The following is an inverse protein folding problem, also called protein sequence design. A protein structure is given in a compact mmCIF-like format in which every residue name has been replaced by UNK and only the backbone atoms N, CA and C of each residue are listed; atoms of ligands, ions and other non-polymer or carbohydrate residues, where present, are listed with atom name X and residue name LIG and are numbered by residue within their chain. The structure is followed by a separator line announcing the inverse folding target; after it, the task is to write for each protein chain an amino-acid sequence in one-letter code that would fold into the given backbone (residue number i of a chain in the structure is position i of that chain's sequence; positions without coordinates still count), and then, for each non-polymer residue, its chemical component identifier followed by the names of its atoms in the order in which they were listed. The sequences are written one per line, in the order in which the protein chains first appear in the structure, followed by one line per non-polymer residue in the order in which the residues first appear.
data_IF_695877973738
#
_entry.id   IF_695877973738
#
_cell.length_a   1.000
_cell.length_b   1.000
_cell.length_c   1.000
_cell.angle_alpha   90.00
_cell.angle_beta   90.00
_cell.angle_gamma   90.00
#
_symmetry.space_group_name_H-M   'P 1'
#
loop_
_entity.id
_entity.type
_entity.pdbx_description
1 polymer ?
#
# COMPACT_ATOMS: atom_id res chain seq x y z
N UNK A 1 9.02 9.83 12.34
CA UNK A 1 9.45 11.14 13.26
C UNK A 1 10.11 12.57 13.00
N UNK A 2 11.52 12.34 12.60
CA UNK A 2 11.87 13.66 12.12
C UNK A 2 11.67 14.67 11.50
N UNK A 3 10.39 14.88 10.14
CA UNK A 3 9.66 15.63 10.03
C UNK A 3 9.26 16.24 10.73
N UNK A 4 8.24 15.35 12.10
CA UNK A 4 7.23 16.21 12.74
C UNK A 4 8.20 16.74 14.04
N UNK A 5 9.05 16.21 13.83
CA UNK A 5 9.78 16.65 15.08
C UNK A 5 10.39 18.41 14.52
N UNK A 6 10.17 18.92 13.19
CA UNK A 6 10.58 19.71 12.62
C UNK A 6 9.42 20.97 12.28
N UNK A 7 7.89 20.36 12.47
CA UNK A 7 6.56 21.01 11.97
C UNK A 7 6.83 22.31 12.45
N UNK A 8 6.14 23.39 11.51
CA UNK A 8 6.39 24.70 12.01
C UNK A 8 4.55 25.27 12.27
N UNK A 9 4.23 24.04 10.95
CA UNK A 9 2.67 24.70 11.16
C UNK A 9 1.50 23.76 11.03
N UNK A 10 1.91 22.51 10.45
CA UNK A 10 0.69 21.42 10.26
C UNK A 10 0.79 20.44 10.17
N UNK A 11 0.82 19.18 10.90
CA UNK A 11 0.94 17.82 10.82
C UNK A 11 -0.62 17.18 10.14
N UNK A 12 -0.78 16.35 8.79
CA UNK A 12 -1.56 15.42 8.59
C UNK A 12 -1.18 14.19 8.53
N UNK A 13 -1.90 13.51 9.11
CA UNK A 13 -1.43 11.94 9.29
C UNK A 13 -2.73 10.99 8.77
N UNK A 14 -2.59 9.96 7.91
CA UNK A 14 -3.55 9.18 7.53
C UNK A 14 -3.01 7.33 8.17
N UNK A 15 -3.95 6.62 8.58
CA UNK A 15 -3.25 5.38 8.77
C UNK A 15 -4.25 4.54 8.43
N UNK A 16 -3.91 3.13 7.98
CA UNK A 16 -4.96 2.25 8.35
C UNK A 16 -4.92 1.86 9.55
N UNK A 17 -3.82 0.82 10.05
CA UNK A 17 -3.60 0.34 11.58
C UNK A 17 -2.57 1.06 11.89
N UNK A 18 -3.53 1.79 13.15
CA UNK A 18 -2.66 2.22 14.39
C UNK A 18 -2.80 1.25 15.64
N UNK A 19 -1.83 0.46 15.96
CA UNK A 19 -2.06 -0.35 17.38
C UNK A 19 -1.28 0.33 18.48
N UNK A 20 -1.33 0.50 19.00
CA UNK A 20 -0.55 0.80 20.59
C UNK A 20 0.36 0.02 20.84
N UNK A 21 1.57 0.80 21.22
CA UNK A 21 3.17 0.18 21.41
C UNK A 21 4.11 1.04 21.50
N UNK A 22 5.30 0.51 21.36
CA UNK A 22 6.57 1.57 21.47
C UNK A 22 6.64 2.43 20.13
N UNK A 23 6.37 1.95 19.32
CA UNK A 23 6.35 2.82 18.24
C UNK A 23 4.71 3.88 17.81
N UNK A 24 3.68 3.76 18.61
CA UNK A 24 2.94 4.52 18.74
C UNK A 24 3.34 5.71 19.60
N UNK A 25 3.96 4.83 20.92
CA UNK A 25 4.01 6.16 22.12
C UNK A 25 4.62 6.87 21.53
N UNK A 26 6.57 6.43 20.79
CA UNK A 26 7.12 7.48 20.25
C UNK A 26 6.45 8.82 19.28
N UNK A 27 5.42 7.99 18.34
CA UNK A 27 4.48 9.29 17.53
C UNK A 27 3.93 9.79 18.44
N UNK A 28 3.26 9.54 19.09
CA UNK A 28 2.22 10.38 20.24
C UNK A 28 2.94 11.21 20.82
N UNK A 29 4.13 10.98 21.30
CA UNK A 29 4.71 12.45 21.68
C UNK A 29 5.44 13.34 21.54
N UNK A 30 6.23 12.68 20.25
CA UNK A 30 6.64 13.70 18.63
C UNK A 30 5.26 14.38 18.34
N UNK A 31 4.17 14.04 18.25
CA UNK A 31 2.89 14.95 17.73
C UNK A 31 2.73 15.53 19.01
N UNK A 32 2.49 15.20 20.07
CA UNK A 32 2.16 16.31 21.31
C UNK A 32 3.06 17.38 21.46
N UNK A 33 4.45 17.34 21.31
CA UNK A 33 5.20 18.20 20.70
C UNK A 33 5.01 18.94 19.99
N UNK A 34 4.45 18.79 18.65
CA UNK A 34 4.18 19.57 18.03
C UNK A 34 3.16 20.06 18.21
N UNK A 35 2.10 19.94 18.82
CA UNK A 35 1.13 20.12 19.35
C UNK A 35 1.46 21.67 20.41
N UNK A 36 1.87 21.21 20.87
CA UNK A 36 2.73 22.22 22.16
C UNK A 36 3.54 23.05 21.51
N UNK A 37 4.10 22.96 19.99
CA UNK A 37 4.70 24.40 19.06
C UNK A 37 4.05 25.15 18.45
N UNK A 38 2.44 25.02 18.71
CA UNK A 38 1.70 25.54 17.55
C UNK A 38 1.13 24.86 16.81
N UNK A 39 1.90 23.69 16.38
CA UNK A 39 1.22 23.07 14.91
C UNK A 39 -0.26 22.41 14.94
N UNK A 40 -0.76 22.63 14.00
CA UNK A 40 -2.61 21.36 14.13
C UNK A 40 -2.29 20.62 13.69
N UNK A 41 -2.52 20.12 14.14
CA UNK A 41 -2.08 18.08 14.01
C UNK A 41 -3.29 17.40 13.49
N UNK A 42 -3.46 16.50 12.25
CA UNK A 42 -4.81 15.70 12.12
C UNK A 42 -4.50 14.53 11.80
N UNK A 43 -5.41 13.46 12.64
CA UNK A 43 -4.80 12.03 12.45
C UNK A 43 -6.39 11.38 11.74
N UNK A 44 -6.21 10.82 10.74
CA UNK A 44 -7.09 10.15 9.97
C UNK A 44 -7.09 8.24 10.07
N UNK A 45 -7.88 7.69 10.97
CA UNK A 45 -7.44 6.18 10.85
C UNK A 45 -8.97 5.54 10.45
N UNK A 46 -8.12 4.38 9.96
CA UNK A 46 -9.51 3.42 9.42
C UNK A 46 -10.02 2.83 10.60
N UNK A 47 -11.40 2.96 10.56
CA UNK A 47 -12.34 2.07 11.46
C UNK A 47 -11.86 0.71 11.92
N UNK A 48 -12.12 -0.25 10.50
CA UNK A 48 -11.55 -1.39 10.75
C UNK A 48 -9.70 -1.84 11.29
N UNK A 49 -8.96 -1.24 10.16
CA UNK A 49 -7.50 -1.48 10.91
C UNK A 49 -7.01 -1.18 12.00
N UNK A 50 -8.04 0.00 12.94
CA UNK A 50 -7.48 0.89 13.94
C UNK A 50 -8.74 0.41 15.30
N UNK A 51 -9.48 -0.97 14.90
CA UNK A 51 -10.26 -0.92 15.81
C UNK A 51 -9.51 -0.94 17.71
N UNK A 52 -8.81 -1.56 17.36
CA UNK A 52 -7.69 -1.57 18.73
C UNK A 52 -7.37 -0.10 19.11
N UNK A 53 -7.15 1.04 18.65
CA UNK A 53 -6.61 2.24 18.72
C UNK A 53 -7.25 3.00 20.21
N UNK A 54 -8.54 2.80 20.08
CA UNK A 54 -9.52 3.59 20.76
C UNK A 54 -8.63 3.99 21.66
N UNK A 55 -8.38 3.52 23.03
CA UNK A 55 -7.82 3.76 24.39
C UNK A 55 -6.14 5.28 23.94
N UNK A 56 -5.52 4.36 22.52
CA UNK A 56 -4.10 5.88 22.29
C UNK A 56 -5.31 7.12 21.42
N UNK A 57 -6.39 6.63 21.30
CA UNK A 57 -7.22 7.92 20.65
C UNK A 57 -7.97 9.18 21.60
N UNK A 58 -7.59 8.64 23.19
CA UNK A 58 -7.96 9.55 23.75
C UNK A 58 -7.04 10.09 24.14
N UNK A 59 -5.84 9.84 24.35
CA UNK A 59 -4.90 10.08 24.69
C UNK A 59 -4.22 11.11 23.76
N UNK A 60 -4.31 10.65 22.48
CA UNK A 60 -3.73 11.83 21.46
C UNK A 60 -5.02 13.03 21.57
N UNK A 61 -6.21 12.65 21.52
CA UNK A 61 -7.24 14.27 21.56
C UNK A 61 -7.03 14.73 22.58
N UNK A 62 -6.70 14.33 23.71
CA UNK A 62 -5.93 15.18 25.29
C UNK A 62 -5.12 16.02 25.12
N UNK A 63 -4.09 15.60 24.24
CA UNK A 63 -2.78 16.29 23.95
C UNK A 63 -2.94 17.36 22.74
N UNK A 64 -4.56 18.03 22.28
CA UNK A 64 -4.61 18.62 21.36
C UNK A 64 -4.69 18.42 19.62
N UNK A 65 -4.77 16.40 19.44
CA UNK A 65 -4.74 16.58 18.37
C UNK A 65 -6.07 16.02 17.72
N UNK A 66 -6.27 16.25 16.27
CA UNK A 66 -7.45 15.85 16.22
C UNK A 66 -7.82 14.48 15.63
N UNK A 67 -8.19 14.23 15.91
CA UNK A 67 -8.94 12.48 15.18
C UNK A 67 -10.27 12.19 14.66
N UNK A 68 -9.73 11.72 13.85
CA UNK A 68 -11.40 11.49 12.72
C UNK A 68 -11.18 10.16 12.55
N UNK A 69 -11.83 9.34 12.21
CA UNK A 69 -12.29 8.02 12.29
C UNK A 69 -13.13 7.76 10.92
N UNK A 70 -12.11 6.72 9.64
CA UNK A 70 -12.90 6.69 8.34
C UNK A 70 -13.81 5.52 8.63
N UNK A 71 -14.80 5.74 7.70
CA UNK A 71 -16.38 4.52 7.92
C UNK A 71 -16.73 4.35 9.46
N UNK A 72 -16.68 5.02 10.32
CA UNK A 72 -17.06 4.65 11.91
C UNK A 72 -18.23 4.03 11.68
N UNK A 73 -19.01 4.07 10.75
CA UNK A 73 -20.63 3.42 10.84
C UNK A 73 -20.65 2.19 10.23
N UNK A 74 -20.37 0.78 10.70
CA UNK A 74 -20.42 -0.60 10.09
C UNK A 74 -22.26 -1.38 10.63
N UNK A 75 -22.65 -1.86 9.42
CA UNK A 75 -22.32 -3.56 9.20
C UNK A 75 -22.59 -3.56 7.56
N UNK A 76 -23.18 -2.69 6.99
CA UNK A 76 -23.27 -2.77 5.00
C UNK A 76 -22.30 -2.78 4.48
N UNK A 77 -21.21 -1.81 5.26
CA UNK A 77 -19.71 -0.76 4.23
C UNK A 77 -18.51 -1.21 4.66
N UNK A 78 -18.40 -2.79 5.49
CA UNK A 78 -17.05 -2.90 5.84
C UNK A 78 -16.02 -3.57 4.51
N UNK A 79 -16.43 -3.45 3.23
CA UNK A 79 -15.78 -3.42 1.92
C UNK A 79 -14.80 -2.41 1.53
N UNK A 80 -15.30 -1.47 2.32
CA UNK A 80 -14.52 -0.28 1.97
C UNK A 80 -13.62 -0.06 3.18
N UNK A 81 -12.44 0.62 2.71
CA UNK A 81 -11.58 0.79 3.88
C UNK A 81 -10.73 1.78 3.65
N UNK A 82 -10.04 2.87 4.30
CA UNK A 82 -8.39 3.54 4.03
C UNK A 82 -7.66 2.65 4.27
N UNK A 83 -6.88 2.06 3.03
CA UNK A 83 -5.65 1.73 3.41
C UNK A 83 -4.69 2.46 2.83
N UNK A 84 -4.98 3.89 2.82
CA UNK A 84 -3.53 4.46 2.85
C UNK A 84 -2.62 4.94 4.22
N UNK A 85 -1.64 4.99 3.67
CA UNK A 85 -0.40 5.41 4.66
C UNK A 85 0.13 6.57 4.33
N UNK A 86 0.13 8.24 4.52
CA UNK A 86 0.96 9.12 4.24
C UNK A 86 0.49 10.09 5.61
N UNK A 87 1.76 10.67 5.50
CA UNK A 87 2.08 12.12 6.64
C UNK A 87 2.32 13.05 5.55
N UNK A 88 1.91 14.35 5.97
CA UNK A 88 2.21 14.93 5.25
C UNK A 88 2.59 16.53 6.79
N UNK A 89 3.83 16.92 6.54
CA UNK A 89 4.53 18.22 7.15
C UNK A 89 4.38 19.42 6.22
N UNK A 90 3.83 20.40 6.82
CA UNK A 90 3.74 21.98 6.52
C UNK A 90 3.34 21.84 4.71
N UNK A 91 2.97 20.94 4.60
CA UNK A 91 2.91 21.37 2.86
C UNK A 91 3.77 21.40 1.99
N UNK A 92 4.92 20.99 3.10
CA UNK A 92 6.24 21.11 2.32
C UNK A 92 6.92 19.80 2.40
N UNK A 93 6.71 18.26 3.03
CA UNK A 93 7.35 17.38 3.04
C UNK A 93 5.94 16.32 2.68
N UNK A 94 6.05 14.92 2.19
CA UNK A 94 5.20 13.99 2.27
C UNK A 94 6.05 12.95 2.43
N UNK A 95 5.08 11.61 3.07
CA UNK A 95 5.66 10.34 2.93
C UNK A 95 4.57 9.95 2.86
N UNK A 96 5.16 8.35 1.72
CA UNK A 96 3.80 7.72 1.48
C UNK A 96 4.00 6.41 1.17
N UNK A 97 3.59 5.46 1.52
CA UNK A 97 4.50 4.01 1.72
C UNK A 97 3.53 2.65 2.08
N UNK A 98 3.84 1.47 2.53
CA UNK A 98 3.26 0.15 3.30
C UNK A 98 3.05 0.35 4.70
N UNK A 99 4.26 1.39 5.51
CA UNK A 99 4.31 0.95 6.69
C UNK A 99 3.00 1.66 7.87
N UNK A 100 2.62 1.02 8.28
CA UNK A 100 1.46 1.23 9.35
C UNK A 100 2.05 1.33 11.33
N UNK A 101 1.24 2.10 11.67
CA UNK A 101 2.08 2.44 12.76
C UNK A 101 1.92 1.12 14.31
N UNK A 102 2.55 0.39 14.09
CA UNK A 102 2.07 -0.70 14.92
C UNK A 102 3.98 -1.09 15.27
N UNK A 103 3.93 -2.25 16.57
CA UNK A 103 5.52 -2.35 16.46
C UNK A 103 5.88 -3.63 16.12
N UNK A 104 5.26 -4.27 14.98
CA UNK A 104 5.66 -5.06 13.86
C UNK A 104 6.32 -4.94 13.13
N UNK A 105 6.42 -2.96 12.74
CA UNK A 105 7.02 -2.17 11.96
C UNK A 105 8.10 -1.60 12.74
N UNK A 106 8.72 -1.94 14.13
CA UNK A 106 9.65 -1.78 14.34
C UNK A 106 11.18 -2.22 14.53
N UNK A 107 11.67 -1.95 13.50
CA UNK A 107 12.98 -2.59 13.59
C UNK A 107 13.23 -2.03 12.29
N UNK A 108 14.78 -2.78 11.72
CA UNK A 108 15.39 -3.02 10.43
C UNK A 108 14.94 -3.33 9.54
N UNK A 109 13.55 -4.56 9.65
CA UNK A 109 12.92 -5.47 8.88
C UNK A 109 14.04 -6.61 8.53
N UNK A 110 15.06 -6.60 9.08
CA UNK A 110 16.16 -7.86 8.79
C UNK A 110 16.21 -8.54 10.24
N UNK A 111 16.72 -8.03 10.89
CA UNK A 111 17.17 -8.81 12.29
C UNK A 111 15.53 -8.92 13.45
N UNK A 112 14.99 -7.33 13.27
CA UNK A 112 13.66 -7.01 13.79
C UNK A 112 12.75 -6.45 12.97
N UNK A 113 11.45 -6.57 13.51
CA UNK A 113 9.95 -6.04 12.46
C UNK A 113 9.85 -6.37 11.19
N UNK A 114 9.18 -5.67 10.41
CA UNK A 114 8.36 -5.84 9.17
C UNK A 114 9.69 -5.21 8.45
N UNK A 115 9.89 -6.08 6.81
CA UNK A 115 10.68 -5.10 5.73
C UNK A 115 9.34 -4.69 5.25
N UNK A 116 9.17 -3.27 4.81
CA UNK A 116 8.56 -2.12 4.27
C UNK A 116 9.28 -1.01 4.20
N UNK A 117 8.52 -0.52 3.31
CA UNK A 117 8.89 0.98 2.24
C UNK A 117 8.39 2.30 2.47
N UNK A 118 8.70 2.89 1.71
CA UNK A 118 8.06 4.26 1.52
C UNK A 118 9.36 5.22 0.97
N UNK A 119 8.35 6.36 0.36
CA UNK A 119 9.38 7.37 -0.38
C UNK A 119 9.09 8.69 0.25
N UNK A 120 9.91 9.75 0.65
CA UNK A 120 9.51 10.80 1.28
C UNK A 120 9.77 12.13 0.03
N UNK A 121 8.96 12.65 -0.19
CA UNK A 121 8.94 13.74 -0.97
C UNK A 121 8.91 15.27 -0.65
N UNK A 122 9.83 16.03 -1.47
CA UNK A 122 9.53 17.37 -1.14
C UNK A 122 9.53 18.01 -2.67
N UNK A 123 9.06 17.46 -3.73
CA UNK A 123 8.66 18.28 -4.84
C UNK A 123 7.61 19.39 -4.61
N UNK A 124 7.26 20.30 -4.78
CA UNK A 124 6.11 21.26 -4.39
C UNK A 124 5.02 20.81 -4.61
N UNK A 125 4.85 20.55 -5.83
CA UNK A 125 3.22 20.32 -6.87
C UNK A 125 3.07 18.82 -6.22
N UNK A 126 4.05 17.75 -5.90
CA UNK A 126 3.52 16.36 -5.84
C UNK A 126 2.93 16.43 -4.30
N UNK A 127 3.76 16.98 -3.33
CA UNK A 127 3.51 17.57 -2.02
C UNK A 127 2.00 17.89 -1.88
N UNK A 128 0.98 19.02 -2.47
CA UNK A 128 0.22 19.68 -2.45
C UNK A 128 -0.73 18.74 -3.04
N UNK A 129 -0.27 17.70 -3.96
CA UNK A 129 -1.47 16.80 -4.97
C UNK A 129 -1.61 16.19 -3.20
N UNK A 130 -0.68 15.39 -2.79
CA UNK A 130 -0.72 14.63 -1.72
C UNK A 130 -1.65 14.67 -0.30
N UNK A 131 -1.37 16.72 -0.03
CA UNK A 131 -2.26 17.22 1.06
C UNK A 131 -3.54 17.27 0.34
N UNK A 132 -3.83 17.73 -0.70
CA UNK A 132 -5.25 17.69 -1.23
C UNK A 132 -5.79 16.45 -1.45
N UNK A 133 -5.69 15.76 -1.33
CA UNK A 133 -5.77 13.84 -1.29
C UNK A 133 -5.94 13.57 -0.10
N UNK A 134 -4.80 14.25 1.46
CA UNK A 134 -5.65 13.56 3.06
C UNK A 134 -6.80 14.63 2.73
N UNK A 135 -6.77 15.89 2.30
CA UNK A 135 -8.01 16.77 2.75
C UNK A 135 -9.94 16.54 2.68
N UNK A 136 -9.22 15.69 1.02
CA UNK A 136 -10.79 15.16 0.14
C UNK A 136 -11.22 13.63 1.35
N UNK A 137 -9.75 13.05 1.79
CA UNK A 137 -10.14 11.30 2.56
C UNK A 137 -10.89 12.43 3.85
N UNK A 138 -9.81 13.39 4.89
CA UNK A 138 -10.40 13.86 5.75
C UNK A 138 -11.67 14.71 5.89
N UNK A 139 -12.51 15.13 4.47
CA UNK A 139 -13.64 15.72 4.39
C UNK A 139 -14.56 14.26 4.43
N UNK A 140 -14.29 13.20 3.85
CA UNK A 140 -15.00 11.87 3.46
C UNK A 140 -14.89 11.08 4.58
N UNK A 141 -14.51 11.39 5.77
CA UNK A 141 -14.19 10.20 6.83
C UNK A 141 -15.38 9.42 7.65
N UNK A 142 -16.01 10.24 7.65
CA UNK A 142 -17.96 10.24 8.23
C UNK A 142 -18.15 8.91 7.39
N UNK A 143 -17.66 9.12 5.71
CA UNK A 143 -18.06 7.93 5.21
C UNK A 143 -19.52 7.71 4.78
N UNK A 144 -20.64 8.48 5.01
CA UNK A 144 -21.76 8.84 5.32
C UNK A 144 -22.79 8.51 4.00
N UNK A 145 -22.12 9.23 3.15
CA UNK A 145 -22.47 8.29 1.25
C UNK A 145 -21.35 8.06 0.79
N UNK A 146 -21.83 7.16 0.02
CA UNK A 146 -20.49 6.92 -1.09
C UNK A 146 -20.57 8.34 -1.86
N UNK A 147 -19.78 8.67 -2.37
CA UNK A 147 -19.32 9.79 -3.21
C UNK A 147 -19.95 8.70 -4.40
N UNK A 148 -20.90 9.01 -5.14
CA UNK A 148 -21.11 8.74 -6.59
C UNK A 148 -19.63 9.03 -7.34
N UNK A 149 -19.41 7.67 -8.13
CA UNK A 149 -17.50 7.49 -8.44
C UNK A 149 -17.08 8.51 -8.87
N UNK A 150 -17.54 9.75 -9.33
CA UNK A 150 -17.19 10.79 -9.92
C UNK A 150 -16.53 11.98 -9.11
N UNK A 151 -16.40 11.81 -7.96
CA UNK A 151 -16.05 13.37 -6.89
C UNK A 151 -14.69 12.66 -6.87
N UNK A 152 -14.13 11.56 -6.96
CA UNK A 152 -12.61 11.51 -6.39
C UNK A 152 -11.78 11.63 -7.91
N UNK A 153 -10.91 12.94 -7.75
CA UNK A 153 -10.21 13.22 -8.98
C UNK A 153 -9.42 12.53 -9.45
N UNK A 154 -9.56 12.80 -10.70
CA UNK A 154 -8.18 12.11 -11.48
C UNK A 154 -6.54 12.12 -10.89
N UNK A 155 -5.89 11.16 -11.47
CA UNK A 155 -4.87 11.01 -10.76
C UNK A 155 -3.88 12.63 -10.68
N UNK A 156 -3.42 13.24 -9.69
CA UNK A 156 -2.19 14.40 -9.97
C UNK A 156 -1.02 14.18 -10.79
N UNK A 157 -0.56 14.61 -12.05
CA UNK A 157 0.99 14.71 -12.26
C UNK A 157 1.31 15.83 -12.66
N UNK A 158 2.58 15.42 -12.43
CA UNK A 158 4.01 16.72 -13.09
C UNK A 158 4.54 16.07 -14.04
N UNK A 159 6.16 16.38 -14.42
CA UNK A 159 6.94 15.97 -15.41
C UNK A 159 7.15 14.84 -15.21
N UNK A 160 7.59 14.11 -13.95
CA UNK A 160 8.37 13.16 -13.89
C UNK A 160 7.11 11.98 -13.09
N UNK A 161 6.00 12.50 -12.19
CA UNK A 161 5.63 11.64 -11.29
C UNK A 161 4.08 11.94 -11.36
N UNK A 162 3.30 10.60 -10.97
CA UNK A 162 1.91 10.89 -11.41
C UNK A 162 1.77 9.83 -9.82
N UNK A 163 0.22 11.03 -9.57
CA UNK A 163 -0.10 10.33 -8.08
C UNK A 163 -1.77 9.75 -8.75
N UNK A 164 -1.86 8.68 -8.38
CA UNK A 164 -2.85 7.76 -7.96
C UNK A 164 -3.73 7.92 -6.66
N UNK A 165 -4.98 8.20 -6.82
CA UNK A 165 -5.69 8.01 -6.16
C UNK A 165 -7.06 6.16 -5.93
N UNK A 166 -6.86 5.65 -5.53
CA UNK A 166 -7.62 4.21 -5.66
C UNK A 166 -8.58 4.82 -4.71
N UNK A 167 -10.11 3.78 -5.43
CA UNK A 167 -10.66 4.33 -4.16
C UNK A 167 -12.22 2.93 -5.11
N UNK A 168 -13.06 3.35 -4.01
CA UNK A 168 -14.65 2.66 -5.04
C UNK A 168 -15.22 3.65 -6.30
N UNK A 169 -14.83 3.38 -7.26
CA UNK A 169 -14.79 4.69 -8.46
C UNK A 169 -13.79 3.93 -9.24
N UNK A 170 -13.72 5.20 -10.72
CA UNK A 170 -12.77 5.95 -11.37
C UNK A 170 -11.54 5.51 -11.29
N UNK A 171 -10.92 6.04 -9.73
CA UNK A 171 -9.55 6.37 -10.26
C UNK A 171 -8.82 4.52 -10.16
N UNK A 172 -9.12 3.67 -9.68
CA UNK A 172 -8.64 2.71 -10.27
C UNK A 172 -8.14 2.66 -11.91
N UNK A 173 -8.91 3.02 -12.78
CA UNK A 173 -8.77 2.43 -13.30
C UNK A 173 -7.37 3.52 -14.38
N UNK A 174 -7.08 4.24 -13.82
CA UNK A 174 -5.68 5.02 -14.51
C UNK A 174 -4.61 4.44 -14.18
N UNK A 175 -4.20 4.06 -12.48
CA UNK A 175 -3.46 3.39 -12.23
C UNK A 175 -3.13 2.19 -12.50
N UNK A 176 -4.08 0.66 -13.05
CA UNK A 176 -4.28 -0.07 -13.99
C UNK A 176 -4.42 0.00 -15.39
N UNK A 177 -4.54 1.00 -15.87
CA UNK A 177 -4.43 1.52 -17.24
C UNK A 177 -2.41 1.66 -17.34
N UNK A 178 -2.14 2.63 -16.16
CA UNK A 178 -0.26 3.09 -16.23
C UNK A 178 0.17 1.82 -16.15
N UNK A 179 -0.25 1.66 -14.71
CA UNK A 179 0.70 -0.13 -14.89
C UNK A 179 0.23 -1.40 -16.23
N UNK A 180 -0.09 -0.95 -16.62
CA UNK A 180 -0.09 -2.00 -17.85
C UNK A 180 0.33 -1.35 -19.04
N UNK A 181 0.54 -0.63 -19.25
CA UNK A 181 1.60 0.19 -20.53
C UNK A 181 3.09 0.24 -19.96
N UNK A 182 3.35 0.62 -18.55
CA UNK A 182 4.60 0.37 -18.77
C UNK A 182 5.12 -1.19 -18.57
N UNK A 183 4.47 -2.26 -17.73
CA UNK A 183 4.61 -3.61 -18.21
C UNK A 183 4.98 -4.20 -19.41
N UNK A 184 4.16 -3.25 -20.08
CA UNK A 184 3.69 -3.76 -21.71
C UNK A 184 4.92 -3.70 -22.46
N UNK A 185 5.69 -2.43 -22.04
CA UNK A 185 6.90 -1.95 -22.83
C UNK A 185 7.93 -2.06 -22.06
N UNK A 186 8.28 -2.35 -20.96
CA UNK A 186 9.43 -2.38 -19.93
C UNK A 186 9.91 -4.24 -20.66
N UNK A 187 11.07 -4.27 -20.69
CA UNK A 187 12.39 -5.36 -20.52
C UNK A 187 13.51 -5.90 -19.30
N UNK A 188 13.07 -4.78 -18.32
CA UNK A 188 13.65 -4.57 -17.02
C UNK A 188 12.27 -4.33 -15.93
N UNK A 189 11.72 -5.75 -15.13
CA UNK A 189 10.68 -5.29 -14.15
C UNK A 189 11.18 -5.97 -12.64
N UNK A 190 11.42 -5.08 -11.64
CA UNK A 190 11.23 -6.32 -10.64
C UNK A 190 9.89 -5.84 -9.89
N UNK A 191 9.62 -6.76 -8.85
CA UNK A 191 8.22 -6.99 -8.04
C UNK A 191 8.43 -6.99 -6.71
N UNK A 192 7.89 -6.21 -5.57
CA UNK A 192 8.12 -6.31 -4.61
C UNK A 192 6.68 -6.53 -3.91
N UNK A 193 6.40 -7.76 -3.49
CA UNK A 193 4.84 -7.42 -3.19
C UNK A 193 4.39 -8.39 -1.50
N UNK A 194 4.04 -7.96 -0.59
CA UNK A 194 3.36 -8.44 0.17
C UNK A 194 2.06 -9.64 0.05
N UNK A 195 1.52 -9.20 -0.81
CA UNK A 195 0.36 -9.83 -1.75
C UNK A 195 0.19 -10.19 -2.98
N UNK A 196 1.08 -11.01 -3.49
CA UNK A 196 1.31 -10.82 -5.10
C UNK A 196 0.13 -12.20 -6.02
N UNK A 197 -0.82 -11.55 -5.76
CA UNK A 197 -2.15 -11.87 -6.64
C UNK A 197 -2.54 -11.37 -7.90
N UNK A 198 -1.31 -10.81 -8.99
CA UNK A 198 -1.96 -10.12 -10.15
C UNK A 198 -3.17 -10.91 -11.00
N UNK A 199 -3.71 -9.78 -11.74
CA UNK A 199 -4.73 -10.65 -12.60
C UNK A 199 -3.92 -11.16 -13.44
N UNK A 200 -5.22 -12.16 -14.26
CA UNK A 200 -4.13 -12.90 -15.67
C UNK A 200 -3.78 -12.15 -16.83
N UNK A 201 -3.76 -10.76 -16.81
CA UNK A 201 -3.31 -9.64 -17.92
C UNK A 201 -2.05 -9.54 -17.45
N UNK A 202 -1.89 -8.74 -16.14
CA UNK A 202 -0.50 -8.54 -15.51
C UNK A 202 0.70 -9.56 -15.03
N UNK A 203 0.11 -11.28 -15.16
CA UNK A 203 0.85 -12.33 -15.07
C UNK A 203 1.24 -12.40 -16.86
N UNK A 204 0.55 -12.76 -18.37
CA UNK A 204 0.70 -12.40 -19.02
C UNK A 204 1.45 -11.02 -19.77
N UNK A 205 1.19 -10.13 -19.09
CA UNK A 205 2.38 -9.19 -19.34
C UNK A 205 4.10 -9.27 -18.73
N UNK A 206 3.76 -9.90 -17.47
CA UNK A 206 4.90 -10.21 -16.85
C UNK A 206 6.00 -11.11 -17.85
N UNK A 207 4.82 -12.39 -18.24
CA UNK A 207 5.44 -12.98 -18.59
C UNK A 207 6.06 -13.44 -20.25
N UNK A 208 5.77 -12.46 -20.86
CA UNK A 208 6.11 -11.23 -22.04
C UNK A 208 7.29 -10.76 -22.13
N UNK A 209 7.51 -9.70 -20.74
CA UNK A 209 8.83 -8.85 -20.37
C UNK A 209 9.76 -9.71 -20.12
N UNK A 210 9.40 -10.85 -19.53
CA UNK A 210 10.52 -11.85 -19.32
C UNK A 210 11.16 -12.17 -20.62
N UNK A 211 10.24 -12.40 -21.76
CA UNK A 211 10.78 -12.98 -23.19
C UNK A 211 11.68 -12.21 -23.64
N UNK A 212 12.05 -10.62 -23.01
CA UNK A 212 12.82 -9.19 -23.97
C UNK A 212 13.65 -9.45 -23.17
N UNK A 213 13.53 -9.49 -21.87
CA UNK A 213 14.55 -9.08 -20.62
C UNK A 213 14.14 -9.87 -19.32
N UNK A 214 15.15 -9.17 -18.68
CA UNK A 214 14.77 -9.96 -16.82
C UNK A 214 13.80 -9.22 -15.90
N UNK A 215 12.22 -10.44 -15.43
CA UNK A 215 11.29 -9.96 -14.43
C UNK A 215 11.97 -10.76 -13.21
N UNK A 216 12.02 -10.01 -12.16
CA UNK A 216 12.42 -10.40 -11.11
C UNK A 216 11.15 -10.41 -9.68
N UNK A 217 10.51 -11.18 -8.85
CA UNK A 217 9.43 -10.98 -8.29
C UNK A 217 9.83 -11.38 -6.56
N UNK A 218 9.57 -10.84 -6.09
CA UNK A 218 10.35 -11.27 -4.69
C UNK A 218 9.11 -10.83 -3.48
N UNK A 219 8.46 -11.77 -2.73
CA UNK A 219 7.53 -12.09 -2.23
C UNK A 219 8.10 -12.42 -0.66
N UNK A 220 7.20 -12.15 0.52
CA UNK A 220 7.35 -12.79 1.69
C UNK A 220 7.50 -14.79 1.63
N UNK A 221 8.36 -14.88 2.43
CA UNK A 221 8.14 -16.72 2.59
C UNK A 221 7.17 -16.89 4.13
N UNK A 222 7.08 -16.13 5.05
CA UNK A 222 5.72 -16.25 5.97
C UNK A 222 4.46 -15.52 5.40
N UNK A 223 3.81 -15.27 6.02
CA UNK A 223 2.66 -14.51 5.92
C UNK A 223 1.77 -14.79 7.11
N UNK A 224 0.76 -13.05 7.37
CA UNK A 224 0.03 -12.44 8.22
C UNK A 224 -1.32 -12.74 8.27
N UNK A 225 -1.44 -13.00 6.70
CA UNK A 225 -3.05 -13.27 5.72
C UNK A 225 -2.82 -14.48 5.51
N UNK A 226 -3.47 -15.63 6.18
CA UNK A 226 -3.55 -17.31 5.94
C UNK A 226 -4.28 -17.46 4.33
N UNK A 227 -5.11 -16.68 3.72
CA UNK A 227 -6.11 -16.63 2.74
C UNK A 227 -4.94 -16.39 1.56
N UNK A 228 -4.51 -15.04 1.58
CA UNK A 228 -3.49 -14.31 0.82
C UNK A 228 -2.11 -14.54 0.70
N UNK A 229 -1.76 -15.58 1.44
CA UNK A 229 -0.57 -16.17 1.14
C UNK A 229 -1.02 -17.51 0.42
N UNK A 230 -2.20 -18.62 0.50
CA UNK A 230 -2.49 -19.88 -0.17
C UNK A 230 -3.10 -19.21 -1.32
N UNK A 231 -3.62 -18.10 -1.92
CA UNK A 231 -3.48 -17.57 -3.10
C UNK A 231 -2.23 -16.92 -3.90
N UNK A 232 -1.52 -16.31 -3.26
CA UNK A 232 0.25 -16.07 -4.02
C UNK A 232 0.84 -17.29 -4.35
N UNK A 233 0.70 -18.27 -3.27
CA UNK A 233 0.96 -19.83 -4.14
C UNK A 233 0.49 -20.00 -4.55
N UNK A 234 -0.15 -20.40 -5.19
CA UNK A 234 -1.48 -20.33 -5.92
C UNK A 234 -0.72 -20.05 -7.68
N UNK A 235 -1.10 -18.46 -7.57
CA UNK A 235 -0.09 -17.93 -8.31
C UNK A 235 1.13 -17.90 -8.94
N UNK A 236 2.07 -18.15 -7.90
CA UNK A 236 3.45 -18.28 -8.41
C UNK A 236 3.87 -19.73 -8.73
N UNK A 237 3.14 -20.78 -8.46
CA UNK A 237 3.20 -21.87 -9.37
C UNK A 237 2.44 -21.74 -10.82
N UNK A 238 2.07 -20.99 -11.07
CA UNK A 238 1.59 -20.72 -12.60
C UNK A 238 2.23 -19.66 -13.04
N UNK A 239 3.66 -19.63 -12.48
CA UNK A 239 4.50 -18.34 -13.35
C UNK A 239 5.96 -19.60 -13.94
N UNK A 240 5.94 -19.03 -15.41
CA UNK A 240 7.22 -19.61 -15.74
C UNK A 240 8.57 -19.69 -15.06
N UNK A 241 8.84 -20.64 -14.39
CA UNK A 241 10.21 -20.57 -13.78
C UNK A 241 11.61 -20.13 -14.45
N UNK A 242 11.36 -20.59 -15.40
CA UNK A 242 12.77 -20.77 -16.51
C UNK A 242 12.41 -18.90 -16.86
N UNK A 243 11.15 -18.44 -17.00
CA UNK A 243 11.52 -17.02 -17.08
C UNK A 243 11.22 -16.13 -16.36
N UNK A 244 10.75 -15.69 -15.01
CA UNK A 244 10.34 -15.30 -14.22
C UNK A 244 11.13 -16.12 -13.07
N UNK A 245 12.01 -14.88 -12.28
CA UNK A 245 13.00 -15.10 -11.05
C UNK A 245 12.08 -14.66 -10.16
N UNK A 246 11.84 -15.67 -9.39
CA UNK A 246 11.02 -15.76 -8.03
C UNK A 246 11.67 -15.88 -6.63
N UNK A 247 11.84 -14.86 -5.61
CA UNK A 247 12.40 -15.21 -4.26
C UNK A 247 11.68 -15.06 -2.93
N UNK A 248 11.86 -15.65 -2.54
CA UNK A 248 11.25 -15.02 -0.63
C UNK A 248 11.91 -14.73 0.18
N UNK A 249 11.41 -13.74 0.57
CA UNK A 249 12.37 -13.11 1.97
C UNK A 249 12.10 -13.29 3.16
N UNK A 250 12.92 -13.84 3.16
CA UNK A 250 13.12 -15.20 4.91
C UNK A 250 13.05 -14.35 6.16
N UNK A 251 14.04 -12.91 6.30
CA UNK A 251 14.42 -12.74 7.72
C UNK A 251 12.99 -11.90 8.26
N UNK A 252 12.35 -11.38 7.88
CA UNK A 252 10.96 -11.02 8.36
C UNK A 252 9.80 -10.93 7.36
N UNK A 253 8.57 -10.94 7.98
CA UNK A 253 7.52 -10.19 6.97
C UNK A 253 8.04 -9.01 6.28
N UNK A 254 7.60 -9.40 4.71
CA UNK A 254 7.82 -8.51 3.81
C UNK A 254 6.45 -7.77 2.96
N UNK A 255 6.22 -6.63 3.47
CA UNK A 255 5.30 -5.82 3.56
C UNK A 255 5.21 -4.75 2.75
N UNK A 256 6.43 -4.70 1.64
CA UNK A 256 6.86 -4.00 0.58
C UNK A 256 5.47 -3.99 -0.80
N UNK A 257 5.60 -2.72 -1.27
CA UNK A 257 4.38 -2.48 -2.36
C UNK A 257 5.06 -1.33 -3.42
N UNK A 258 6.12 -2.20 -4.65
CA UNK A 258 7.23 -1.65 -5.10
C UNK A 258 7.01 -2.95 -6.32
N UNK A 259 6.66 -1.69 -7.54
CA UNK A 259 7.55 -2.37 -9.04
C UNK A 259 7.96 -1.35 -9.71
N UNK A 260 9.06 -1.64 -10.19
CA UNK A 260 9.94 -1.06 -11.12
C UNK A 260 10.13 -1.83 -12.37
N UNK A 261 9.83 -0.70 -13.34
CA UNK A 261 9.41 -1.71 -15.20
C UNK A 261 10.53 -0.23 -15.75
N UNK A 262 11.86 -0.68 -16.20
CA UNK A 262 12.51 -0.23 -16.87
C UNK A 262 12.80 1.07 -15.52
N UNK A 263 12.63 2.61 -16.02
CA UNK A 263 12.80 3.64 -15.55
C UNK A 263 11.28 3.88 -14.68
N UNK A 264 10.60 3.46 -14.70
CA UNK A 264 9.22 3.89 -14.23
C UNK A 264 8.99 3.24 -12.57
N UNK A 265 8.75 3.77 -11.45
CA UNK A 265 9.01 3.20 -10.33
C UNK A 265 7.47 3.25 -9.47
N UNK A 266 6.80 2.52 -9.13
CA UNK A 266 5.63 2.56 -8.37
C UNK A 266 6.12 2.46 -6.90
N UNK A 267 5.13 2.84 -6.18
CA UNK A 267 5.36 3.25 -4.95
C UNK A 267 3.92 3.46 -3.74
N UNK A 268 3.93 2.90 -2.75
CA UNK A 268 2.99 3.26 -1.80
C UNK A 268 2.07 2.16 -1.07
N UNK A 269 0.81 2.62 -0.73
CA UNK A 269 -0.25 1.28 -0.24
C UNK A 269 -0.63 0.26 -0.95
N UNK A 270 -1.44 0.36 -1.88
CA UNK A 270 -1.82 -0.96 -2.84
C UNK A 270 -1.10 -1.75 -3.00
N UNK A 271 -1.31 -3.14 -2.36
CA UNK A 271 -1.27 -4.46 -2.87
C UNK A 271 -0.70 -4.74 -4.62
N UNK A 272 -0.50 -5.63 -4.52
CA UNK A 272 -0.77 -6.73 -6.01
C UNK A 272 -1.69 -7.34 -6.06
N UNK A 273 -3.10 -7.02 -5.66
CA UNK A 273 -4.11 -8.09 -5.42
C UNK A 273 -5.61 -7.46 -6.00
N UNK A 274 -6.80 -8.13 -6.67
CA UNK A 274 -7.53 -7.69 -7.04
C UNK A 274 -8.64 -6.36 -6.13
N UNK A 275 -8.32 -6.33 -4.93
CA UNK A 275 -8.89 -5.74 -4.02
C UNK A 275 -8.57 -4.19 -4.02
N UNK A 276 -7.27 -4.43 -3.61
CA UNK A 276 -6.50 -3.18 -3.94
C UNK A 276 -6.59 -2.42 -5.46
N UNK A 277 -6.29 -3.25 -6.54
CA UNK A 277 -6.94 -3.15 -8.22
C UNK A 277 -8.35 -2.77 -8.41
N UNK A 278 -9.12 -2.60 -6.66
CA UNK A 278 -10.58 -2.30 -7.60
C UNK A 278 -11.37 -1.46 -6.47
N UNK A 279 -11.44 -1.81 -4.77
CA UNK A 279 -12.21 -1.17 -4.04
C UNK A 279 -11.50 -0.86 -3.01
N UNK A 280 -10.32 -0.88 -2.64
CA UNK A 280 -9.77 -0.26 -1.42
C UNK A 280 -9.50 0.88 -1.29
N UNK A 281 -9.33 1.91 -0.68
CA UNK A 281 -9.18 3.25 -0.94
C UNK A 281 -7.88 3.00 -0.82
N UNK A 282 -6.69 3.36 -1.75
CA UNK A 282 -4.81 3.16 -2.14
C UNK A 282 -4.67 4.80 -2.61
N UNK A 283 -3.09 4.98 -2.24
CA UNK A 283 -2.71 5.65 -2.94
C UNK A 283 -0.77 4.92 -3.74
N UNK A 284 -0.82 5.45 -4.84
CA UNK A 284 -0.10 4.76 -5.94
C UNK A 284 1.08 6.06 -6.18
N UNK A 285 1.95 6.23 -5.85
CA UNK A 285 2.82 7.60 -6.49
C UNK A 285 3.65 6.55 -7.78
N UNK A 286 3.71 7.11 -9.06
CA UNK A 286 4.30 6.46 -10.26
C UNK A 286 5.34 7.72 -10.43
N UNK A 287 7.03 7.36 -10.43
CA UNK A 287 8.16 8.53 -10.37
C UNK A 287 8.87 7.76 -11.70
N UNK A 288 9.10 8.59 -13.02
CA UNK A 288 10.16 8.46 -13.50
C UNK A 288 11.32 9.10 -13.81
N UNK A 289 12.02 8.37 -13.26
CA UNK A 289 13.76 9.03 -13.05
C UNK A 289 14.35 7.75 -12.75
N UNK A 290 15.54 7.80 -13.77
CA UNK A 290 16.63 7.15 -13.61
C UNK A 290 17.42 6.81 -12.45
N UNK A 291 17.74 8.33 -11.85
CA UNK A 291 18.00 8.06 -10.07
C UNK A 291 17.54 7.02 -9.40
N UNK A 292 16.07 7.62 -9.59
CA UNK A 292 15.05 6.89 -8.27
C UNK A 292 14.78 5.30 -8.62
N UNK A 293 14.77 5.26 -10.02
CA UNK A 293 14.98 3.55 -10.23
C UNK A 293 16.12 3.03 -10.07
N UNK A 294 16.89 3.50 -9.90
CA UNK A 294 18.56 2.79 -9.54
C UNK A 294 18.35 2.79 -7.93
N UNK A 295 17.90 3.44 -7.18
CA UNK A 295 17.75 3.39 -5.56
C UNK A 295 16.94 2.67 -5.66
N UNK A 296 15.68 2.87 -6.29
CA UNK A 296 14.58 1.43 -5.65
C UNK A 296 14.88 0.37 -6.08
N UNK A 297 16.24 0.37 -6.92
CA UNK A 297 16.60 -1.01 -7.67
C UNK A 297 17.89 -1.81 -6.13
N UNK A 298 18.56 -1.01 -5.82
CA UNK A 298 19.34 -1.35 -4.99
C UNK A 298 18.53 -1.48 -3.35
N UNK A 299 17.33 -1.21 -3.03
CA UNK A 299 16.92 -1.77 -2.05
C UNK A 299 16.16 -3.23 -2.57
N UNK A 300 16.15 -3.94 -3.83
CA UNK A 300 15.44 -4.63 -4.58
C UNK A 300 16.58 -5.46 -3.91
N UNK A 301 17.85 -5.52 -4.64
CA UNK A 301 18.85 -6.15 -4.09
C UNK A 301 19.57 -6.39 -2.64
N UNK A 302 19.17 -5.56 -1.98
CA UNK A 302 19.43 -5.97 -0.71
C UNK A 302 18.13 -6.84 0.05
N UNK A 303 16.97 -6.55 -0.66
CA UNK A 303 15.90 -7.39 -0.16
C UNK A 303 15.94 -8.48 -0.53
N UNK A 304 16.94 -8.59 -2.31
CA UNK A 304 17.22 -9.90 -2.36
C UNK A 304 18.34 -10.98 -1.69
N UNK A 305 19.15 -9.86 -1.04
CA UNK A 305 20.53 -10.51 -0.52
C UNK A 305 19.98 -11.90 0.44
N UNK A 306 18.94 -11.44 1.30
CA UNK A 306 18.18 -11.84 2.35
C UNK A 306 17.00 -12.88 1.92
N UNK A 307 16.87 -12.79 0.58
CA UNK A 307 16.20 -13.88 0.18
C UNK A 307 16.03 -15.32 -0.33
N UNK A 308 15.78 -16.24 -0.53
CA UNK A 308 15.90 -17.80 -0.92
C UNK A 308 14.94 -18.19 -2.59
N UNK A 309 15.91 -18.12 -3.60
CA UNK A 309 14.87 -18.36 -4.37
C UNK A 309 13.81 -19.66 -4.27
N UNK A 310 12.73 -19.39 -5.01
CA UNK A 310 11.22 -19.69 -4.64
C UNK A 310 11.44 -21.17 -5.21
N UNK A 311 11.70 -22.30 -4.46
CA UNK A 311 10.90 -23.51 -5.13
C UNK A 311 9.58 -23.88 -5.51
N UNK A 312 8.72 -23.99 -6.09
CA UNK A 312 7.51 -24.04 -5.89
C UNK A 312 7.72 -25.69 -5.93
N UNK A 313 7.61 -25.89 -4.72
CA UNK A 313 7.28 -27.19 -4.32
C UNK A 313 6.29 -28.08 -5.02
N UNK A 314 6.33 -29.17 -4.45
CA UNK A 314 4.96 -29.98 -4.68
C UNK A 314 3.72 -30.10 -3.99
N UNK A 315 2.97 -29.43 -3.49
CA UNK A 315 2.10 -29.41 -2.37
C UNK A 315 0.81 -30.75 -3.30
N UNK A 316 0.36 -31.59 -2.10
CA UNK A 316 -0.28 -32.80 -2.41
C UNK A 316 -1.61 -32.18 -2.49
N UNK A 317 -2.55 -33.20 -3.38
CA UNK A 317 -3.83 -32.60 -3.94
C UNK A 317 -4.85 -31.66 -2.94
N UNK A 318 -4.64 -31.82 -1.49
CA UNK A 318 -5.37 -31.32 -0.67
C UNK A 318 -4.58 -29.60 -0.38
N UNK A 319 -3.72 -29.32 -0.60
CA UNK A 319 -2.70 -28.39 -0.47
C UNK A 319 -2.85 -27.67 -1.89
N UNK A 320 -3.22 -28.21 -2.63
CA UNK A 320 -3.13 -27.40 -4.01
C UNK A 320 -4.66 -26.64 -4.27
N UNK A 321 -5.62 -28.08 -3.60
CA UNK A 321 -7.32 -27.15 -3.56
C UNK A 321 -7.34 -26.27 -2.70
N UNK A 322 -6.93 -26.02 -1.79
CA UNK A 322 -7.16 -25.01 -0.54
C UNK A 322 -6.48 -23.70 -1.59
N UNK A 323 -5.24 -23.65 -1.67
CA UNK A 323 -4.62 -22.78 -2.55
C UNK A 323 -5.34 -22.07 -3.62
N UNK A 324 -5.77 -23.02 -4.54
CA UNK A 324 -7.18 -22.64 -5.88
C UNK A 324 -7.89 -22.35 -4.83
N UNK A 325 -8.89 -22.38 -4.26
CA UNK A 325 -9.99 -21.70 -3.39
C UNK A 325 -9.78 -20.82 -3.01
N UNK A 326 -8.67 -20.60 -2.13
CA UNK A 326 -8.19 -19.21 -1.40
C UNK A 326 -7.63 -17.90 -2.44
N UNK A 327 -7.37 -18.18 -4.09
CA UNK A 327 -7.25 -17.48 -5.19
C UNK A 327 -8.16 -17.35 -5.06
N UNK A 328 -9.13 -18.14 -5.47
CA UNK A 328 -10.83 -18.07 -6.18
C UNK A 328 -11.68 -17.31 -5.35
N UNK A 329 -11.47 -16.93 -3.97
CA UNK A 329 -12.38 -16.37 -2.60
C UNK A 329 -11.31 -15.13 -3.21
N UNK A 330 -10.07 -14.59 -3.09
CA UNK A 330 -10.00 -13.52 -3.15
C UNK A 330 -10.11 -12.46 -4.43
N UNK A 331 -9.89 -13.36 -5.49
CA UNK A 331 -9.75 -12.78 -6.86
C UNK A 331 -11.26 -12.52 -7.47
N UNK A 332 -12.26 -13.49 -7.02
CA UNK A 332 -13.52 -13.48 -7.34
C UNK A 332 -14.40 -13.42 -6.38
N UNK A 333 -14.40 -13.76 -5.58
CA UNK A 333 -15.79 -13.69 -4.56
C UNK A 333 -15.66 -12.17 -3.51
N UNK A 334 -14.76 -11.90 -2.95
CA UNK A 334 -14.29 -10.74 -2.40
C UNK A 334 -14.69 -9.35 -3.30
N UNK A 335 -14.14 -9.25 -4.55
CA UNK A 335 -14.52 -8.05 -5.17
C UNK A 335 -16.13 -8.24 -5.80
N UNK A 336 -16.82 -9.38 -6.08
CA UNK A 336 -18.00 -9.64 -6.13
C UNK A 336 -18.64 -9.23 -4.72
N UNK A 337 -18.69 -9.80 -3.86
CA UNK A 337 -19.53 -8.78 -2.81
C UNK A 337 -19.27 -7.61 -2.56
N UNK A 338 -18.24 -6.85 -2.82
CA UNK A 338 -17.44 -5.61 -2.35
C UNK A 338 -18.44 -4.59 -3.29
N UNK A 339 -18.52 -5.25 -5.18
CA UNK A 339 -19.06 -4.12 -5.91
C UNK A 339 -20.61 -4.10 -6.21
N UNK A 340 -21.06 -5.65 -5.13
CA UNK A 340 -22.66 -6.25 -5.00
C UNK A 340 -22.92 -4.70 -4.10
N UNK A 341 -22.01 -4.80 -2.89
CA UNK A 341 -22.56 -3.70 -1.45
C UNK A 341 -22.31 -2.45 -2.27
N UNK A 342 -21.79 -2.06 -3.40
CA UNK A 342 -21.25 -0.96 -3.59
C UNK A 342 -22.64 0.09 -4.42
N UNK A 343 -23.25 -1.17 -5.31
CA UNK A 343 -24.73 -1.05 -5.86
C UNK A 343 -25.57 -0.72 -5.09
N UNK A 344 -25.22 -1.76 -3.89
CA UNK A 344 -26.47 -1.20 -2.73
C UNK A 344 -26.49 -0.05 -2.01
N UNK A 345 -25.17 0.90 -2.09
CA UNK A 345 -25.41 2.10 -1.34
C UNK A 345 -25.47 3.41 -2.39
N UNK A 346 -25.20 3.23 -3.95
CA UNK A 346 -25.42 4.07 -5.03
C UNK A 346 -27.13 4.07 -5.19
#
# INVERSE_FOLDING_TARGET
MAAIERAESTVDLEFYIWSPGRLAGRLHAALARAVGRGCRVRLLLDTFGSEHAGPAVAILQQAGIVVSWFNPRRWARLSFRNHRKLVVVDRRHALLGGCNVADEYDGDGVQAGWRDLGICTRVPACVIALARSFDRMWAMAPFDHLPVADSMPEASRGDRWELFVAGAGRGVRRYRRCLHRDLAAASQIDVVAAYFVPTTRVRGLLGRAARRGRVRVIVPAMGDVPLAHHASAHVLRGLPPSLIQVYQYVPAMLHAKLVIADHAVYVGSANFDPRSLRINFDLMLRIEDPEISTQARGIVDEIQSHSKPYACGNPGPLARLRQRTAYAALAWLDPYIARRKLRLLS
#
